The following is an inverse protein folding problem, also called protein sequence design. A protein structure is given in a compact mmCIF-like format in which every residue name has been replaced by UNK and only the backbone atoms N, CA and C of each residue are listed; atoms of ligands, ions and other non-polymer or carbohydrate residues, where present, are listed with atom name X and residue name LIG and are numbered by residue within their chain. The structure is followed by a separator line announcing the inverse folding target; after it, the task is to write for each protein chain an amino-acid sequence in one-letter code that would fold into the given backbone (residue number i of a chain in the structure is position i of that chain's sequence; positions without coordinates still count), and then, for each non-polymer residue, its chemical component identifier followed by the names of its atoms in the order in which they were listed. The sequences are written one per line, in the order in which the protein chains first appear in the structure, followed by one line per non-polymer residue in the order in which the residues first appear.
data_IF_155086338039
#
_entry.id   IF_155086338039
#
_cell.length_a   1.000
_cell.length_b   1.000
_cell.length_c   1.000
_cell.angle_alpha   90.00
_cell.angle_beta   90.00
_cell.angle_gamma   90.00
#
_symmetry.space_group_name_H-M   'P 1'
#
loop_
_entity.id
_entity.type
_entity.pdbx_description
1 polymer ?
#
# COMPACT_ATOMS: atom_id res chain seq x y z
N UNK A 1 -13.69 3.43 -18.20
CA UNK A 1 -13.70 3.84 -17.04
C UNK A 1 -14.60 4.74 -16.18
N UNK A 2 -14.93 4.89 -15.41
CA UNK A 2 -15.42 5.89 -14.36
C UNK A 2 -14.67 5.74 -13.49
N UNK A 3 -13.91 7.44 -13.52
CA UNK A 3 -12.55 7.79 -12.10
C UNK A 3 -13.86 7.96 -10.84
N UNK A 4 -13.26 8.01 -9.87
CA UNK A 4 -13.80 8.03 -8.63
C UNK A 4 -13.13 9.59 -8.42
N UNK A 5 -13.47 10.42 -7.52
CA UNK A 5 -13.03 11.45 -6.86
C UNK A 5 -11.25 11.47 -6.68
N UNK A 6 -10.84 10.47 -5.88
CA UNK A 6 -9.87 10.02 -5.12
C UNK A 6 -8.45 10.21 -6.15
N UNK A 7 -9.49 8.79 -7.44
CA UNK A 7 -8.55 8.39 -8.74
C UNK A 7 -8.09 9.63 -9.41
N UNK A 8 -9.03 10.46 -9.70
CA UNK A 8 -9.12 11.94 -10.62
C UNK A 8 -7.89 12.56 -10.02
N UNK A 9 -7.85 12.85 -8.59
CA UNK A 9 -6.90 13.47 -7.88
C UNK A 9 -5.40 13.55 -8.11
N UNK A 10 -5.73 12.12 -7.89
CA UNK A 10 -4.09 11.09 -8.36
C UNK A 10 -3.90 11.59 -9.35
N UNK A 11 -4.58 10.97 -10.48
CA UNK A 11 -4.43 11.37 -11.75
C UNK A 11 -3.81 13.14 -12.36
N UNK A 12 -4.26 14.06 -11.61
CA UNK A 12 -4.49 15.32 -11.48
C UNK A 12 -2.48 15.53 -10.83
N UNK A 13 -2.79 15.00 -9.95
CA UNK A 13 -1.39 15.16 -9.44
C UNK A 13 0.01 14.30 -9.91
N UNK A 14 -0.23 13.53 -10.49
CA UNK A 14 0.64 12.93 -12.00
C UNK A 14 1.08 14.17 -13.00
N UNK A 15 0.29 14.56 -13.46
CA UNK A 15 -0.22 15.77 -14.27
C UNK A 15 0.58 16.86 -13.77
N UNK A 16 0.54 17.02 -13.12
CA UNK A 16 1.68 18.03 -12.17
C UNK A 16 2.53 17.92 -11.72
N UNK A 17 2.82 16.55 -11.63
CA UNK A 17 4.40 15.64 -11.24
C UNK A 17 4.92 16.05 -10.14
N UNK A 18 3.69 15.65 -8.93
CA UNK A 18 4.02 15.60 -7.41
C UNK A 18 4.29 14.58 -7.19
N UNK A 19 3.82 13.53 -8.25
CA UNK A 19 3.57 12.26 -7.87
C UNK A 19 4.25 11.56 -9.33
N UNK A 20 5.61 10.90 -9.26
CA UNK A 20 5.93 9.97 -10.14
C UNK A 20 6.38 8.40 -9.90
N UNK A 21 6.10 8.09 -8.81
CA UNK A 21 6.21 6.94 -8.07
C UNK A 21 5.46 6.69 -6.97
N UNK A 22 5.85 5.43 -6.64
CA UNK A 22 4.98 4.61 -5.26
C UNK A 22 5.88 5.69 -3.74
N UNK A 23 6.77 5.88 -3.90
CA UNK A 23 7.46 6.77 -2.91
C UNK A 23 6.67 8.05 -2.71
N UNK A 24 6.92 8.69 -4.26
CA UNK A 24 6.30 10.55 -4.38
C UNK A 24 4.88 9.83 -3.95
N UNK A 25 4.02 9.18 -4.41
CA UNK A 25 1.90 8.91 -4.20
C UNK A 25 2.21 8.44 -2.74
N UNK A 26 3.12 7.84 -1.61
CA UNK A 26 2.84 7.69 -0.01
C UNK A 26 2.76 9.03 0.27
N UNK A 27 3.99 9.90 0.06
CA UNK A 27 4.47 11.21 0.27
C UNK A 27 3.13 12.30 0.60
N UNK A 28 2.84 12.53 -1.09
CA UNK A 28 1.90 13.43 -1.71
C UNK A 28 0.55 13.38 -0.66
N UNK A 29 0.07 11.85 -0.40
CA UNK A 29 -1.33 11.49 0.32
C UNK A 29 -1.11 11.17 1.60
N UNK A 30 0.01 11.51 2.58
CA UNK A 30 0.57 11.03 3.37
C UNK A 30 0.11 9.73 3.80
N UNK A 31 0.38 8.73 3.38
CA UNK A 31 -0.14 7.48 3.21
C UNK A 31 0.82 6.59 4.27
N UNK A 32 1.88 7.10 4.89
CA UNK A 32 2.71 6.49 5.78
C UNK A 32 3.03 6.95 7.16
N UNK A 33 3.03 6.55 8.13
CA UNK A 33 3.08 6.75 9.51
C UNK A 33 5.18 6.20 9.73
N UNK A 34 5.43 6.85 10.56
CA UNK A 34 7.17 7.05 10.84
C UNK A 34 6.86 6.11 12.27
N UNK A 35 7.55 5.39 12.29
CA UNK A 35 8.08 4.72 13.30
C UNK A 35 9.46 3.90 13.41
N UNK A 36 10.03 3.94 15.00
CA UNK A 36 11.51 3.63 15.35
C UNK A 36 10.71 2.84 17.11
N UNK A 37 12.28 2.19 16.79
CA UNK A 37 12.37 1.15 18.70
C UNK A 37 13.05 2.14 18.96
N UNK A 38 12.70 2.25 20.28
CA UNK A 38 13.12 2.98 21.28
C UNK A 38 14.27 2.35 22.48
N UNK A 39 15.80 2.30 22.60
CA UNK A 39 16.32 1.90 22.70
C UNK A 39 16.59 1.99 24.36
N UNK A 40 16.33 3.16 24.97
CA UNK A 40 16.31 3.53 26.34
C UNK A 40 14.85 2.99 26.97
N UNK A 41 13.80 2.95 26.34
CA UNK A 41 12.70 2.12 26.49
C UNK A 41 13.02 0.39 27.13
N UNK A 42 13.74 -0.33 25.99
CA UNK A 42 13.87 -1.71 25.90
C UNK A 42 15.01 -1.81 26.93
N UNK A 43 15.99 -0.92 27.30
CA UNK A 43 16.49 -1.17 28.33
C UNK A 43 16.31 -1.04 29.86
N UNK A 44 15.36 -0.16 29.55
CA UNK A 44 14.34 0.26 31.17
C UNK A 44 13.60 -1.05 31.21
N UNK A 45 12.87 -1.51 30.44
CA UNK A 45 12.09 -2.76 30.68
C UNK A 45 12.84 -3.85 30.66
N UNK A 46 14.18 -4.30 30.41
CA UNK A 46 14.88 -5.55 30.80
C UNK A 46 15.41 -4.59 32.36
N UNK A 47 16.12 -3.76 32.74
CA UNK A 47 16.22 -3.49 33.96
C UNK A 47 15.05 -3.65 35.09
N UNK A 48 13.71 -3.76 34.64
CA UNK A 48 12.48 -4.13 35.66
C UNK A 48 12.52 -5.82 35.97
N UNK A 49 12.80 -6.32 34.24
CA UNK A 49 12.55 -7.61 34.23
C UNK A 49 13.68 -8.64 35.06
N UNK A 50 14.82 -8.11 35.43
CA UNK A 50 15.80 -8.72 35.58
C UNK A 50 16.01 -8.18 37.23
N UNK A 51 15.38 -7.03 37.65
CA UNK A 51 15.52 -6.52 38.89
C UNK A 51 16.33 -6.83 40.05
N UNK A 52 17.85 -6.76 39.37
CA UNK A 52 19.18 -6.40 39.79
C UNK A 52 19.59 -8.10 40.34
N UNK A 53 19.25 -8.88 39.14
CA UNK A 53 19.95 -10.39 39.44
C UNK A 53 21.23 -10.71 38.43
N UNK A 54 22.33 -11.11 39.54
CA UNK A 54 23.57 -11.38 38.77
C UNK A 54 23.43 -12.79 38.58
N UNK A 55 24.19 -13.08 37.65
CA UNK A 55 24.68 -14.47 37.43
C UNK A 55 26.25 -14.67 36.88
N UNK A 56 26.10 -15.76 37.44
CA UNK A 56 28.14 -16.90 37.16
C UNK A 56 28.13 -16.50 35.56
N UNK A 57 29.20 -15.99 35.32
CA UNK A 57 29.99 -16.26 33.96
C UNK A 57 31.44 -16.48 34.17
N UNK A 58 32.06 -17.17 33.17
CA UNK A 58 33.33 -17.81 33.03
C UNK A 58 33.86 -16.31 33.01
N UNK A 59 35.31 -16.43 33.51
CA UNK A 59 36.66 -15.35 32.80
C UNK A 59 36.93 -15.18 31.54
N UNK A 60 37.04 -14.74 30.69
CA UNK A 60 37.86 -14.73 29.37
C UNK A 60 38.93 -15.34 29.89
N UNK A 61 39.45 -15.94 29.03
CA UNK A 61 41.05 -17.56 29.47
C UNK A 61 40.93 -18.38 30.34
N UNK A 62 39.97 -18.69 30.88
CA UNK A 62 40.01 -19.88 31.45
C UNK A 62 39.78 -21.02 30.75
N UNK A 63 40.95 -22.17 30.94
CA UNK A 63 40.92 -22.79 30.13
C UNK A 63 39.94 -24.19 30.41
N UNK A 64 38.90 -24.53 29.79
CA UNK A 64 37.72 -25.35 30.30
C UNK A 64 38.44 -26.82 29.32
N UNK A 65 39.55 -26.85 28.84
CA UNK A 65 39.86 -28.18 28.37
C UNK A 65 41.67 -27.94 28.22
N UNK A 66 42.01 -29.27 28.46
CA UNK A 66 43.69 -29.22 27.93
C UNK A 66 43.47 -30.56 26.73
N UNK A 67 44.83 -30.55 25.65
CA UNK A 67 45.08 -31.54 25.16
C UNK A 67 46.30 -32.11 25.64
N UNK A 68 45.73 -33.70 25.84
CA UNK A 68 47.00 -34.35 26.41
C UNK A 68 47.66 -35.31 25.22
N UNK A 69 48.79 -36.09 25.23
CA UNK A 69 49.59 -37.29 24.12
C UNK A 69 48.87 -38.14 24.41
N UNK A 70 47.66 -38.01 23.25
CA UNK A 70 47.45 -39.71 23.24
C UNK A 70 46.92 -40.86 23.25
N UNK A 71 45.99 -41.07 23.17
CA UNK A 71 45.45 -42.71 23.05
C UNK A 71 45.74 -43.00 21.19
N UNK A 72 46.17 -43.73 20.89
CA UNK A 72 46.36 -44.82 19.85
C UNK A 72 45.04 -45.30 19.58
N UNK A 73 44.49 -44.68 18.37
CA UNK A 73 42.89 -45.45 17.28
C UNK A 73 43.59 -46.93 17.03
N UNK A 74 42.74 -47.35 16.78
CA UNK A 74 42.95 -49.10 16.31
C UNK A 74 43.62 -49.50 15.00
N UNK A 75 44.53 -48.50 14.63
CA UNK A 75 45.43 -48.44 13.71
C UNK A 75 46.71 -47.98 14.03
N UNK A 76 46.74 -47.78 15.62
CA UNK A 76 48.27 -47.50 15.99
C UNK A 76 48.59 -45.90 15.58
N UNK A 77 47.53 -44.99 15.36
CA UNK A 77 47.80 -43.08 15.05
C UNK A 77 47.04 -42.71 16.18
N UNK A 78 48.36 -42.04 16.58
CA UNK A 78 48.16 -40.61 17.31
C UNK A 78 47.14 -40.20 17.89
N UNK A 79 45.85 -39.86 18.08
CA UNK A 79 44.58 -39.18 18.14
C UNK A 79 44.58 -38.13 19.26
N UNK A 80 44.52 -36.94 19.21
CA UNK A 80 44.51 -35.89 20.57
C UNK A 80 43.65 -36.53 21.53
N UNK A 81 43.61 -36.50 22.77
CA UNK A 81 42.85 -36.35 23.77
C UNK A 81 42.36 -35.20 24.65
N UNK A 82 40.99 -35.00 24.15
CA UNK A 82 40.41 -34.16 24.81
C UNK A 82 40.27 -34.26 26.51
N UNK A 83 41.00 -33.74 27.77
CA UNK A 83 40.62 -33.82 29.02
C UNK A 83 39.13 -32.48 29.56
N UNK A 84 38.44 -32.42 30.23
CA UNK A 84 37.83 -31.54 30.71
C UNK A 84 38.45 -30.98 31.77
N UNK A 85 38.60 -30.10 32.07
CA UNK A 85 38.86 -29.48 33.36
C UNK A 85 37.89 -28.71 33.78
N UNK A 86 37.00 -28.95 35.37
CA UNK A 86 36.00 -28.30 35.48
C UNK A 86 36.65 -27.20 36.35
N UNK A 87 36.02 -26.05 35.73
CA UNK A 87 36.41 -24.97 36.69
C UNK A 87 36.23 -24.88 37.82
N UNK A 88 36.95 -23.82 38.63
CA UNK A 88 36.62 -23.75 40.37
C UNK A 88 35.81 -22.61 40.44
N UNK A 89 35.21 -22.44 41.33
CA UNK A 89 34.17 -21.29 41.79
C UNK A 89 35.19 -19.20 41.32
N UNK A 90 36.80 -19.61 41.64
CA UNK A 90 37.90 -18.70 41.59
C UNK A 90 37.00 -17.97 39.90
N UNK A 91 37.04 -19.34 39.12
CA UNK A 91 37.05 -18.87 37.83
C UNK A 91 36.17 -18.24 37.21
N UNK A 92 35.07 -17.94 37.87
CA UNK A 92 34.03 -17.43 37.73
C UNK A 92 33.85 -15.68 38.31
N UNK A 93 33.19 -14.74 37.55
CA UNK A 93 32.48 -13.52 37.85
C UNK A 93 31.16 -13.61 38.06
N UNK A 94 30.93 -12.78 39.02
CA UNK A 94 29.23 -12.14 38.69
C UNK A 94 29.39 -11.45 37.53
N UNK A 95 28.01 -11.26 36.96
CA UNK A 95 27.80 -10.55 34.99
C UNK A 95 26.84 -9.55 35.54
N UNK A 96 25.89 -9.08 35.38
CA UNK A 96 24.61 -8.87 34.90
C UNK A 96 24.03 -9.00 33.52
N UNK A 97 23.06 -9.26 33.18
CA UNK A 97 22.53 -9.56 31.99
C UNK A 97 22.74 -8.42 31.23
N UNK A 98 23.05 -8.64 29.54
CA UNK A 98 23.26 -7.63 28.68
C UNK A 98 22.11 -7.96 27.48
N UNK A 99 21.76 -6.76 27.07
CA UNK A 99 20.92 -6.77 25.91
C UNK A 99 21.48 -6.90 24.61
N UNK A 100 21.56 -7.99 23.54
CA UNK A 100 21.73 -8.31 22.17
C UNK A 100 20.69 -7.66 21.06
N UNK A 101 21.08 -6.74 20.45
CA UNK A 101 20.43 -5.90 19.06
C UNK A 101 20.56 -6.47 18.30
N UNK A 102 21.25 -7.91 18.15
CA UNK A 102 21.60 -8.91 16.63
C UNK A 102 19.95 -8.78 16.25
N UNK A 103 20.10 -8.80 14.70
CA UNK A 103 18.67 -8.59 14.12
C UNK A 103 17.74 -7.37 14.44
N UNK A 104 18.49 -5.96 15.03
CA UNK A 104 17.52 -5.35 14.80
C UNK A 104 17.46 -4.34 13.53
N UNK A 105 18.23 -4.66 12.50
CA UNK A 105 18.51 -4.20 11.17
C UNK A 105 17.95 -5.17 10.63
N UNK A 106 17.17 -4.88 9.54
CA UNK A 106 17.16 -5.42 7.98
C UNK A 106 17.88 -5.37 6.90
N UNK A 107 18.73 -5.92 6.11
CA UNK A 107 19.11 -5.58 5.05
C UNK A 107 18.38 -6.28 3.64
N UNK A 108 17.97 -5.48 2.64
CA UNK A 108 17.36 -5.87 1.41
C UNK A 108 18.59 -5.52 0.06
N UNK A 109 18.88 -7.08 -0.56
CA UNK A 109 20.51 -7.40 -0.96
C UNK A 109 19.35 -6.79 -2.72
N UNK A 110 19.76 -6.14 -3.56
CA UNK A 110 19.09 -6.06 -4.96
C UNK A 110 20.36 -6.66 -6.24
N UNK A 111 20.02 -7.29 -6.48
CA UNK A 111 20.89 -7.91 -7.98
C UNK A 111 22.50 -8.29 -7.60
N UNK A 112 22.59 -8.53 -6.15
CA UNK A 112 23.69 -9.22 -5.53
C UNK A 112 24.87 -7.90 -5.61
N UNK A 113 24.41 -6.68 -5.66
CA UNK A 113 25.55 -5.46 -5.97
C UNK A 113 25.17 -4.43 -4.99
N UNK A 114 23.77 -3.91 -4.75
CA UNK A 114 23.31 -2.91 -3.63
C UNK A 114 22.71 -3.48 -2.42
N UNK A 115 23.01 -3.21 -1.50
CA UNK A 115 22.26 -3.47 -0.27
C UNK A 115 22.24 -2.15 0.59
N UNK A 116 21.02 -2.50 1.04
CA UNK A 116 19.91 -1.41 1.99
C UNK A 116 20.04 -1.79 3.58
N UNK A 117 20.50 -1.15 4.47
CA UNK A 117 20.31 -1.49 5.25
C UNK A 117 19.20 -0.40 5.91
N UNK A 118 18.21 -1.23 6.78
CA UNK A 118 17.02 -0.92 7.36
C UNK A 118 17.45 -0.94 9.16
N UNK A 119 17.94 0.39 9.81
CA UNK A 119 18.16 -0.18 11.38
C UNK A 119 16.64 0.75 11.86
N UNK A 120 16.06 -0.30 12.65
CA UNK A 120 15.39 -0.10 13.49
C UNK A 120 14.73 1.05 14.06
N UNK A 121 15.96 1.56 15.11
CA UNK A 121 16.14 2.63 15.86
C UNK A 121 16.54 3.72 15.14
N UNK A 122 16.85 3.49 13.68
CA UNK A 122 16.92 5.08 12.89
C UNK A 122 15.31 5.46 12.54
N UNK A 123 14.73 4.31 12.81
CA UNK A 123 13.35 4.21 12.24
C UNK A 123 12.94 4.29 10.77
N UNK A 124 11.68 3.79 10.70
CA UNK A 124 11.16 3.76 9.39
C UNK A 124 9.71 3.81 8.74
N UNK A 125 9.18 4.41 7.80
CA UNK A 125 8.04 4.92 7.15
C UNK A 125 7.04 3.42 6.72
N UNK A 126 6.09 3.22 7.34
CA UNK A 126 5.67 1.92 6.96
C UNK A 126 4.32 2.63 6.28
N UNK A 127 3.55 2.02 5.84
CA UNK A 127 2.76 2.64 4.72
C UNK A 127 1.20 2.50 5.43
N UNK A 128 0.26 2.86 5.61
CA UNK A 128 -0.98 2.57 6.44
C UNK A 128 -1.68 0.99 5.64
N UNK A 129 -1.61 1.22 4.40
CA UNK A 129 -2.45 0.40 3.52
C UNK A 129 -2.04 0.25 2.39
N UNK A 130 -1.50 -1.27 1.98
CA UNK A 130 -1.06 -1.82 0.57
C UNK A 130 -1.94 -1.59 -0.67
N UNK A 131 -3.33 -1.85 -0.21
CA UNK A 131 -4.37 -1.46 -1.23
C UNK A 131 -4.35 0.04 -1.92
N UNK A 132 -4.02 0.38 -1.08
CA UNK A 132 -3.77 2.20 -1.71
C UNK A 132 -2.78 2.72 -2.48
N UNK A 133 -1.57 1.38 -2.68
CA UNK A 133 -0.63 1.24 -3.78
C UNK A 133 -1.34 -0.05 -4.42
N UNK A 134 -1.96 -0.62 -4.60
CA UNK A 134 -2.94 -1.12 -5.96
C UNK A 134 -3.43 -0.14 -6.65
N UNK A 135 -4.16 0.40 -5.90
CA UNK A 135 -4.99 1.25 -6.73
C UNK A 135 -4.26 2.37 -7.40
N UNK A 136 -3.23 2.76 -7.02
CA UNK A 136 -2.20 3.95 -7.92
C UNK A 136 -1.85 3.44 -8.79
N UNK A 137 -0.82 1.90 -8.33
CA UNK A 137 -0.64 1.04 -9.66
C UNK A 137 -1.64 0.37 -10.91
N UNK A 138 -3.03 0.13 -10.52
CA UNK A 138 -3.87 0.25 -11.43
C UNK A 138 -4.06 1.61 -12.16
N UNK A 139 -4.06 2.68 -12.22
CA UNK A 139 -4.46 4.10 -12.82
C UNK A 139 -2.97 4.00 -13.49
N UNK A 140 -1.78 3.61 -12.82
CA UNK A 140 -0.65 4.10 -13.59
C UNK A 140 -0.83 3.31 -14.70
N UNK A 141 -0.80 1.89 -14.95
CA UNK A 141 -1.48 0.80 -15.67
C UNK A 141 -2.29 1.42 -16.75
N UNK A 142 -3.16 2.19 -16.96
CA UNK A 142 -4.63 2.68 -16.96
C UNK A 142 -3.99 3.89 -17.98
N UNK A 143 -3.21 4.80 -17.27
CA UNK A 143 -2.55 5.89 -18.13
C UNK A 143 -1.78 5.49 -18.91
N UNK A 144 -0.84 4.41 -18.58
CA UNK A 144 0.10 4.09 -19.60
C UNK A 144 -0.43 3.52 -20.73
N UNK A 145 -1.50 2.20 -20.62
CA UNK A 145 -2.54 1.59 -22.10
C UNK A 145 -2.73 2.53 -22.37
N UNK A 146 -3.29 3.83 -22.30
CA UNK A 146 -3.88 5.06 -22.65
C UNK A 146 -2.51 6.30 -23.53
N UNK A 147 -1.49 5.82 -23.58
CA UNK A 147 -0.57 6.74 -23.75
C UNK A 147 -0.46 7.89 -23.62
N UNK A 148 -1.01 7.99 -22.16
CA UNK A 148 -1.30 9.18 -21.27
C UNK A 148 0.37 9.95 -20.37
N UNK A 149 0.56 8.72 -20.39
CA UNK A 149 2.25 8.85 -19.72
C UNK A 149 2.85 8.14 -20.18
N UNK A 150 4.65 8.89 -19.84
CA UNK A 150 5.61 8.32 -20.17
C UNK A 150 6.31 7.70 -18.77
N UNK A 151 7.04 6.00 -19.29
CA UNK A 151 7.65 5.67 -18.27
C UNK A 151 8.98 5.59 -18.21
N UNK A 152 9.68 6.13 -17.85
CA UNK A 152 11.11 5.80 -17.67
C UNK A 152 12.04 5.46 -16.48
N UNK A 153 12.87 4.69 -16.85
CA UNK A 153 13.80 4.59 -15.64
C UNK A 153 14.23 5.32 -14.58
N UNK A 154 14.26 5.17 -13.59
CA UNK A 154 15.18 5.61 -12.27
C UNK A 154 15.99 4.78 -11.83
N UNK A 155 16.95 5.73 -10.77
CA UNK A 155 17.93 4.96 -10.19
C UNK A 155 17.02 4.76 -8.54
N UNK A 156 17.25 3.39 -8.25
CA UNK A 156 16.28 2.96 -6.86
C UNK A 156 16.87 3.37 -5.60
N UNK A 157 16.26 3.88 -5.08
CA UNK A 157 16.97 4.17 -3.48
C UNK A 157 16.37 3.37 -2.31
N UNK A 158 16.68 3.74 -0.86
CA UNK A 158 16.30 2.76 0.47
C UNK A 158 14.19 3.26 0.44
N UNK A 159 14.09 4.37 0.13
CA UNK A 159 13.23 4.64 -0.18
C UNK A 159 12.06 4.08 -0.69
N UNK A 160 12.50 3.49 -1.65
CA UNK A 160 11.94 2.95 -2.64
C UNK A 160 10.98 1.24 -1.78
N UNK A 161 12.18 0.76 -1.24
CA UNK A 161 11.61 -0.17 -0.40
C UNK A 161 11.09 -0.63 0.84
N UNK A 162 10.98 1.18 1.20
CA UNK A 162 9.99 1.41 3.02
C UNK A 162 8.49 0.94 2.93
N UNK A 163 7.64 0.77 1.30
CA UNK A 163 6.37 0.85 1.51
C UNK A 163 6.39 -0.91 1.77
N UNK A 164 7.41 -2.41 1.71
CA UNK A 164 6.53 -2.89 1.63
C UNK A 164 7.16 -3.31 3.30
N UNK A 165 7.73 -2.56 3.84
CA UNK A 165 7.57 -3.01 6.05
C UNK A 165 5.94 -2.95 5.79
N UNK A 166 5.81 -3.65 7.05
CA UNK A 166 4.39 -4.12 7.61
C UNK A 166 4.77 -4.02 9.33
N UNK A 167 3.95 -2.90 9.98
CA UNK A 167 3.72 -2.47 10.88
C UNK A 167 3.11 -4.15 11.76
N UNK A 168 3.75 -4.94 12.34
CA UNK A 168 3.37 -6.14 13.45
C UNK A 168 3.43 -6.10 14.94
N UNK A 169 1.91 -5.68 15.54
CA UNK A 169 2.26 -5.61 16.86
C UNK A 169 2.80 -7.70 17.48
N UNK A 170 3.38 -7.87 18.90
CA UNK A 170 3.80 -9.07 19.03
C UNK A 170 2.48 -9.13 20.55
N UNK A 171 1.94 -10.22 20.03
CA UNK A 171 1.00 -10.64 21.08
C UNK A 171 1.67 -11.53 21.90
N UNK A 172 2.68 -12.01 21.76
CA UNK A 172 2.96 -13.12 22.64
C UNK A 172 4.26 -12.62 23.79
N UNK A 173 5.09 -11.33 23.61
CA UNK A 173 5.81 -11.17 24.57
C UNK A 173 4.66 -10.65 25.87
N UNK A 174 5.77 -9.98 26.70
CA UNK A 174 4.77 -9.72 28.18
C UNK A 174 4.24 -7.96 27.70
N UNK A 175 5.38 -7.46 27.41
CA UNK A 175 4.88 -5.87 26.83
C UNK A 175 4.07 -6.08 25.63
N UNK A 176 4.06 -6.88 24.15
CA UNK A 176 3.08 -6.46 23.61
C UNK A 176 1.58 -6.82 24.48
N UNK A 177 1.64 -7.72 25.18
CA UNK A 177 0.05 -8.20 26.11
C UNK A 177 -0.31 -7.16 26.79
N UNK A 178 0.85 -6.25 26.89
CA UNK A 178 0.83 -5.28 28.25
C UNK A 178 -0.22 -3.89 27.00
N UNK A 179 0.61 -3.86 25.86
CA UNK A 179 0.57 -2.57 25.35
C UNK A 179 -1.07 -2.84 24.92
N UNK A 180 -1.32 -3.91 24.34
CA UNK A 180 -2.96 -4.23 23.81
C UNK A 180 -3.60 -4.01 24.68
N UNK A 181 -3.47 -4.35 26.20
CA UNK A 181 -4.61 -4.15 27.05
C UNK A 181 -4.64 -2.89 27.75
N UNK A 182 -3.70 -2.17 27.14
CA UNK A 182 -4.13 -0.07 27.10
C UNK A 182 -4.61 0.02 26.15
N UNK A 183 -4.14 -0.43 24.84
CA UNK A 183 -5.04 0.09 23.66
C UNK A 183 -6.39 -0.35 23.82
N UNK A 184 -6.90 -1.66 24.62
CA UNK A 184 -8.59 -1.98 25.00
C UNK A 184 -8.74 -0.84 25.64
N UNK A 185 -8.31 -1.05 27.19
CA UNK A 185 -8.82 -0.02 28.31
C UNK A 185 -8.62 1.44 28.00
N UNK A 186 -8.06 1.81 26.79
CA UNK A 186 -8.12 3.41 26.22
C UNK A 186 -9.23 3.30 25.37
N UNK A 187 -9.66 2.15 24.24
CA UNK A 187 -10.81 1.85 23.77
C UNK A 187 -12.43 1.56 24.38
N UNK A 188 -12.30 0.93 25.70
CA UNK A 188 -13.03 0.97 26.45
C UNK A 188 -13.80 2.33 27.01
N UNK A 189 -13.28 3.16 27.68
CA UNK A 189 -13.43 4.33 28.04
C UNK A 189 -14.09 5.34 27.19
N UNK A 190 -14.20 4.67 25.85
CA UNK A 190 -15.51 5.32 24.67
C UNK A 190 -16.47 4.63 24.60
N UNK A 191 -17.05 3.51 25.03
CA UNK A 191 -17.92 2.55 25.47
C UNK A 191 -18.41 2.38 26.67
N UNK A 192 -18.64 3.42 27.71
CA UNK A 192 -19.62 3.02 28.78
C UNK A 192 -21.02 2.88 28.46
N UNK A 193 -21.28 1.82 27.60
CA UNK A 193 -22.27 1.28 28.01
C UNK A 193 -22.09 -0.14 27.76
N UNK A 194 -22.10 -1.57 28.07
CA UNK A 194 -22.53 -2.73 28.28
C UNK A 194 -21.20 -3.69 28.99
N UNK A 195 -21.31 -4.21 30.10
CA UNK A 195 -21.51 -5.53 31.00
C UNK A 195 -20.47 -5.90 30.96
N UNK A 196 -19.85 -6.52 32.19
CA UNK A 196 -19.28 -7.33 33.08
C UNK A 196 -19.11 -9.06 32.17
N UNK A 197 -17.37 -9.65 32.73
CA UNK A 197 -16.86 -10.50 33.13
C UNK A 197 -17.44 -11.80 32.94
N UNK A 198 -16.87 -12.93 32.60
CA UNK A 198 -16.37 -13.94 33.40
C UNK A 198 -15.12 -14.96 32.22
N UNK A 199 -14.19 -15.14 33.54
CA UNK A 199 -13.41 -16.53 33.74
C UNK A 199 -12.87 -17.53 32.89
N UNK A 200 -11.34 -17.38 32.73
CA UNK A 200 -10.22 -18.32 32.85
C UNK A 200 -10.57 -19.51 32.66
N UNK A 201 -9.07 -19.81 31.28
CA UNK A 201 -8.74 -21.13 31.48
C UNK A 201 -6.82 -21.27 31.05
N UNK A 202 -6.07 -21.26 31.76
CA UNK A 202 -4.68 -21.83 30.50
C UNK A 202 -4.66 -23.57 30.74
N UNK A 203 -4.00 -23.47 29.67
CA UNK A 203 -3.79 -25.09 29.39
C UNK A 203 -2.51 -25.00 29.43
N UNK A 204 -1.61 -25.87 29.93
CA UNK A 204 -0.30 -26.07 30.23
C UNK A 204 -0.21 -27.60 29.14
N UNK A 205 0.93 -27.35 28.11
CA UNK A 205 1.01 -27.91 27.26
C UNK A 205 2.58 -28.71 28.27
N UNK A 206 2.61 -30.55 28.25
CA UNK A 206 3.52 -31.04 28.43
C UNK A 206 4.92 -30.96 27.90
N UNK A 207 5.74 -31.57 28.64
CA UNK A 207 7.23 -32.10 28.49
C UNK A 207 7.29 -32.76 27.19
N UNK A 208 8.26 -32.45 26.34
CA UNK A 208 8.82 -33.31 25.21
C UNK A 208 10.69 -33.40 25.48
N UNK A 209 11.64 -33.70 24.79
CA UNK A 209 12.89 -34.33 25.37
C UNK A 209 13.67 -33.55 25.49
N UNK A 210 14.42 -33.69 26.57
CA UNK A 210 16.08 -32.80 27.01
C UNK A 210 16.85 -32.68 25.96
N UNK A 211 16.67 -31.04 24.93
CA UNK A 211 17.85 -30.65 24.24
C UNK A 211 18.65 -30.17 25.51
N UNK A 212 19.67 -30.72 25.86
CA UNK A 212 20.78 -29.97 26.29
C UNK A 212 20.86 -28.25 26.02
N UNK A 213 20.38 -27.32 27.02
CA UNK A 213 20.49 -26.02 27.23
C UNK A 213 21.86 -25.66 26.02
N UNK A 214 21.66 -25.17 25.37
CA UNK A 214 22.87 -24.68 24.78
C UNK A 214 23.46 -23.19 25.87
N UNK A 215 24.40 -23.50 26.56
CA UNK A 215 24.68 -22.82 27.74
C UNK A 215 24.69 -21.13 27.05
N UNK A 216 24.08 -20.19 27.45
CA UNK A 216 24.07 -19.19 27.16
C UNK A 216 24.73 -18.80 28.21
N UNK A 217 26.60 -18.82 27.92
CA UNK A 217 27.34 -18.43 28.94
C UNK A 217 27.51 -16.86 29.52
N UNK A 218 26.60 -15.94 28.36
CA UNK A 218 27.06 -14.31 28.25
C UNK A 218 25.58 -13.71 29.34
N UNK A 219 24.68 -15.09 29.12
CA UNK A 219 23.15 -13.87 30.15
C UNK A 219 22.65 -13.48 28.98
N UNK A 220 22.71 -13.11 27.62
CA UNK A 220 22.53 -12.08 26.45
C UNK A 220 21.13 -12.17 26.39
N UNK A 221 20.43 -11.21 26.42
CA UNK A 221 19.14 -11.14 26.49
C UNK A 221 18.45 -10.30 24.59
N UNK A 222 17.75 -11.24 24.23
CA UNK A 222 17.28 -10.43 22.91
C UNK A 222 16.45 -9.32 23.00
N UNK A 223 16.65 -8.17 22.66
CA UNK A 223 15.79 -6.98 22.46
C UNK A 223 14.45 -7.55 22.15
N UNK A 224 14.12 -8.46 21.42
CA UNK A 224 12.57 -8.85 20.87
C UNK A 224 11.90 -9.46 21.98
N UNK A 225 12.59 -9.62 23.23
CA UNK A 225 11.65 -9.91 24.65
C UNK A 225 11.00 -8.92 24.81
N UNK A 226 11.72 -7.61 24.84
CA UNK A 226 11.23 -6.18 25.74
C UNK A 226 9.88 -5.47 24.60
N UNK A 227 10.17 -5.68 23.37
CA UNK A 227 9.53 -4.25 22.07
C UNK A 227 8.36 -5.04 22.32
N UNK A 228 7.26 -4.24 21.85
CA UNK A 228 5.61 -4.80 21.76
C UNK A 228 5.30 -4.64 20.55
N UNK A 229 6.40 -4.46 19.37
CA UNK A 229 5.91 -4.63 17.87
C UNK A 229 7.26 -4.89 17.33
N UNK A 230 7.05 -5.29 16.04
CA UNK A 230 8.44 -5.60 14.69
C UNK A 230 7.95 -5.44 13.90
N UNK A 231 8.80 -5.04 12.56
CA UNK A 231 8.95 -4.64 11.09
C UNK A 231 8.57 -6.00 10.49
N UNK A 232 7.81 -6.41 9.92
CA UNK A 232 7.82 -7.37 8.85
C UNK A 232 8.21 -6.84 7.61
N UNK A 233 9.22 -7.14 6.69
CA UNK A 233 9.53 -7.04 5.49
C UNK A 233 8.42 -8.43 4.26
N UNK A 234 7.49 -7.70 3.56
CA UNK A 234 6.75 -8.36 2.64
C UNK A 234 6.73 -8.20 1.35
N UNK A 235 7.87 -9.83 1.36
CA UNK A 235 8.05 -10.03 -0.17
C UNK A 235 7.55 -10.02 -1.33
N UNK A 236 6.22 -10.62 -1.15
CA UNK A 236 4.61 -10.81 -2.10
C UNK A 236 4.68 -9.48 -2.26
N UNK A 237 4.05 -8.40 -1.56
CA UNK A 237 3.68 -7.09 -1.73
C UNK A 237 5.01 -6.36 -2.64
N UNK A 238 6.43 -6.69 -2.24
CA UNK A 238 7.71 -6.55 -3.28
C UNK A 238 7.22 -6.73 -4.59
N UNK A 239 7.27 -8.26 -4.74
CA UNK A 239 6.58 -9.02 -6.05
C UNK A 239 6.01 -8.29 -6.88
N UNK A 240 4.63 -7.82 -6.65
CA UNK A 240 3.65 -7.34 -6.82
C UNK A 240 3.93 -5.92 -7.62
N UNK A 241 4.68 -5.27 -6.87
CA UNK A 241 5.36 -3.95 -7.30
C UNK A 241 6.63 -4.09 -8.17
N UNK A 242 7.15 -5.10 -8.18
CA UNK A 242 8.88 -4.96 -9.04
C UNK A 242 8.59 -4.39 -9.93
N UNK A 243 7.97 -4.49 -11.07
CA UNK A 243 8.07 -3.98 -12.05
C UNK A 243 7.97 -2.26 -12.20
N UNK A 244 7.27 -1.60 -11.25
CA UNK A 244 7.21 -0.51 -11.02
C UNK A 244 8.45 0.15 -10.38
N UNK A 245 9.29 -0.53 -9.35
CA UNK A 245 10.10 0.17 -8.38
C UNK A 245 11.26 0.73 -9.32
N UNK A 246 11.85 0.31 -10.24
CA UNK A 246 12.79 0.94 -10.62
C UNK A 246 12.43 1.96 -12.14
N UNK A 247 10.81 2.60 -11.65
CA UNK A 247 10.59 3.19 -12.71
C UNK A 247 9.52 4.21 -12.36
N UNK A 248 9.89 5.26 -12.73
CA UNK A 248 8.91 6.75 -12.74
C UNK A 248 7.96 7.01 -13.94
N UNK A 249 6.82 7.72 -13.77
CA UNK A 249 6.14 8.23 -14.53
C UNK A 249 5.64 10.04 -14.52
N UNK A 250 5.68 10.18 -15.99
CA UNK A 250 5.35 11.63 -15.79
C UNK A 250 4.13 11.65 -17.49
N UNK A 251 3.50 13.03 -16.66
CA UNK A 251 2.70 13.20 -17.50
C UNK A 251 2.86 13.85 -18.89
N UNK A 252 2.28 13.65 -20.17
CA UNK A 252 2.29 14.48 -21.38
C UNK A 252 1.42 15.09 -21.53
N UNK A 253 1.29 16.25 -22.79
CA UNK A 253 0.52 17.22 -23.11
C UNK A 253 -1.19 16.32 -23.20
N UNK A 254 -1.30 15.06 -23.52
CA UNK A 254 -2.50 14.50 -23.44
C UNK A 254 -2.83 14.37 -22.67
N UNK A 255 -2.66 14.05 -21.60
CA UNK A 255 -2.56 13.74 -19.83
C UNK A 255 -3.30 15.44 -19.85
N UNK A 256 -3.07 16.47 -20.01
CA UNK A 256 -3.88 17.80 -19.72
C UNK A 256 -5.28 17.48 -20.55
N UNK A 257 -5.01 17.25 -21.35
CA UNK A 257 -6.33 17.51 -22.50
C UNK A 257 -7.21 16.46 -21.87
N UNK A 258 -6.77 15.25 -21.47
CA UNK A 258 -7.77 14.08 -20.81
C UNK A 258 -8.14 14.64 -19.61
N UNK A 259 -7.59 15.56 -18.91
CA UNK A 259 -8.01 15.96 -17.68
C UNK A 259 -9.29 17.34 -18.52
N UNK A 260 -8.74 17.89 -19.21
CA UNK A 260 -9.94 19.22 -19.75
C UNK A 260 -10.78 18.28 -20.14
N UNK A 261 -11.06 17.22 -21.09
CA UNK A 261 -12.27 16.41 -21.50
C UNK A 261 -13.12 15.54 -20.27
N UNK A 262 -12.52 16.03 -19.32
CA UNK A 262 -13.53 15.25 -17.52
C UNK A 262 -13.09 14.03 -17.22
N UNK A 263 -11.83 13.56 -17.89
CA UNK A 263 -11.41 12.12 -17.36
C UNK A 263 -12.16 10.96 -18.76
N UNK A 264 -12.31 11.36 -19.77
CA UNK A 264 -13.21 10.26 -20.49
C UNK A 264 -11.99 10.28 -21.97
N UNK A 265 -12.00 9.32 -22.21
CA UNK A 265 -11.06 8.91 -23.90
C UNK A 265 -11.88 9.15 -24.98
N UNK A 266 -11.20 9.59 -25.57
CA UNK A 266 -11.52 10.16 -27.28
C UNK A 266 -12.48 9.04 -27.96
N UNK A 267 -12.61 7.75 -27.78
CA UNK A 267 -13.74 6.72 -28.14
C UNK A 267 -14.76 6.89 -27.05
N UNK A 268 -14.97 7.41 -25.96
CA UNK A 268 -16.28 7.41 -25.32
C UNK A 268 -16.81 8.70 -25.54
N UNK A 269 -16.12 9.93 -25.81
CA UNK A 269 -16.30 11.20 -26.51
C UNK A 269 -16.93 11.18 -27.50
N UNK A 270 -16.03 10.41 -28.87
CA UNK A 270 -16.70 9.73 -30.21
C UNK A 270 -18.10 9.09 -29.92
N UNK A 271 -18.06 8.18 -29.51
CA UNK A 271 -19.22 7.16 -29.09
C UNK A 271 -20.64 8.36 -29.11
N UNK A 272 -20.44 9.28 -28.27
CA UNK A 272 -21.38 9.83 -27.35
C UNK A 272 -21.89 11.36 -28.24
N UNK A 273 -20.67 11.72 -29.38
CA UNK A 273 -20.94 12.39 -30.17
C UNK A 273 -21.59 11.79 -31.19
N UNK A 274 -21.41 10.11 -31.63
CA UNK A 274 -22.21 9.67 -32.76
C UNK A 274 -23.95 9.72 -32.47
N UNK A 275 -24.14 9.61 -30.90
CA UNK A 275 -24.89 9.15 -30.18
C UNK A 275 -26.17 10.41 -30.78
N UNK A 276 -25.26 11.53 -30.12
CA UNK A 276 -26.82 12.77 -30.01
C UNK A 276 -26.86 13.01 -31.17
N UNK A 277 -27.12 13.03 -32.18
CA UNK A 277 -28.03 12.69 -33.80
C UNK A 277 -29.02 11.96 -33.20
N UNK A 278 -29.05 10.57 -33.24
CA UNK A 278 -29.78 9.53 -32.86
C UNK A 278 -30.74 10.02 -31.82
N UNK A 279 -30.32 10.19 -30.56
CA UNK A 279 -31.09 10.94 -29.41
C UNK A 279 -32.05 12.12 -29.86
N UNK A 280 -31.61 12.86 -30.52
CA UNK A 280 -32.09 14.60 -30.99
C UNK A 280 -33.15 13.66 -31.89
N UNK A 281 -32.54 12.87 -32.73
CA UNK A 281 -34.00 12.06 -33.84
C UNK A 281 -35.13 11.37 -33.11
N UNK A 282 -34.88 10.81 -31.84
CA UNK A 282 -35.68 10.11 -31.05
C UNK A 282 -36.88 11.01 -30.37
N UNK A 283 -36.19 12.17 -30.05
CA UNK A 283 -37.00 13.64 -29.41
C UNK A 283 -37.51 14.04 -30.44
N UNK A 284 -37.49 14.14 -31.32
CA UNK A 284 -38.13 14.86 -32.18
C UNK A 284 -39.01 14.17 -32.66
N UNK A 285 -39.03 12.89 -32.92
CA UNK A 285 -39.96 12.20 -33.46
C UNK A 285 -41.03 11.85 -32.66
N UNK A 286 -40.65 11.96 -31.24
CA UNK A 286 -41.54 11.51 -29.85
C UNK A 286 -42.39 12.49 -29.59
N UNK A 287 -41.87 14.38 -29.81
CA UNK A 287 -42.15 15.73 -29.86
C UNK A 287 -43.36 15.50 -31.20
N UNK A 288 -43.08 14.94 -32.58
CA UNK A 288 -43.89 15.26 -33.66
C UNK A 288 -45.29 14.50 -33.01
N UNK A 289 -44.73 13.32 -32.68
CA UNK A 289 -45.99 12.40 -32.45
C UNK A 289 -46.75 12.85 -31.62
N UNK A 290 -46.37 13.01 -30.28
CA UNK A 290 -47.24 14.10 -29.60
C UNK A 290 -48.40 15.20 -29.69
N UNK A 291 -47.30 16.14 -30.75
CA UNK A 291 -48.02 17.05 -31.18
C UNK A 291 -48.95 16.73 -32.34
N UNK A 292 -49.16 16.05 -33.04
CA UNK A 292 -49.70 15.12 -34.40
C UNK A 292 -51.30 14.91 -33.49
N UNK A 293 -50.74 14.39 -32.24
CA UNK A 293 -52.03 14.08 -31.06
C UNK A 293 -52.69 15.30 -30.74
N UNK A 294 -52.18 16.28 -30.66
CA UNK A 294 -52.54 17.96 -29.68
C UNK A 294 -53.08 18.87 -31.03
N UNK A 295 -52.44 18.51 -32.26
CA UNK A 295 -53.32 19.95 -32.66
C UNK A 295 -53.85 19.41 -34.37
N UNK A 296 -55.07 19.38 -34.71
CA UNK A 296 -56.00 18.80 -35.51
C UNK A 296 -56.06 19.26 -37.22
N UNK A 297 -54.90 20.36 -37.14
CA UNK A 297 -54.70 21.04 -38.75
C UNK A 297 -53.48 20.47 -39.13
N UNK A 298 -54.09 19.65 -40.85
CA UNK A 298 -52.66 18.93 -41.29
C UNK A 298 -52.36 19.49 -42.39
N UNK A 299 -52.07 20.71 -42.84
CA UNK A 299 -51.50 20.79 -43.90
C UNK A 299 -49.84 21.35 -43.33
N UNK A 300 -50.24 22.17 -42.30
CA UNK A 300 -48.73 22.90 -42.28
C UNK A 300 -47.08 21.48 -41.35
N UNK A 301 -48.00 20.22 -40.88
CA UNK A 301 -47.21 19.41 -40.52
C UNK A 301 -46.64 18.65 -41.44
N UNK A 302 -47.31 18.28 -42.64
CA UNK A 302 -46.22 17.89 -43.77
C UNK A 302 -45.28 18.73 -44.41
N UNK A 303 -45.32 19.67 -43.97
CA UNK A 303 -44.13 20.82 -44.57
C UNK A 303 -42.80 20.46 -43.46
N UNK A 304 -43.64 20.74 -42.28
CA UNK A 304 -42.18 20.68 -41.26
C UNK A 304 -41.67 19.18 -40.76
N UNK A 305 -42.91 18.34 -41.06
CA UNK A 305 -42.26 17.04 -41.20
C UNK A 305 -40.94 17.16 -42.64
N UNK A 306 -41.52 17.19 -43.61
CA UNK A 306 -40.07 17.51 -44.49
C UNK A 306 -39.05 17.70 -44.60
N UNK A 307 -38.83 19.53 -43.86
CA UNK A 307 -38.18 19.82 -43.34
C UNK A 307 -37.36 19.10 -42.25
N UNK A 308 -37.59 18.60 -41.15
CA UNK A 308 -37.45 17.91 -39.97
C UNK A 308 -36.26 16.59 -40.69
N UNK A 309 -37.24 15.92 -41.73
CA UNK A 309 -36.38 14.67 -42.55
C UNK A 309 -35.39 14.72 -43.04
N UNK A 310 -35.25 16.27 -43.62
CA UNK A 310 -34.10 16.98 -44.52
C UNK A 310 -32.71 17.02 -43.40
N UNK A 311 -33.20 17.31 -42.35
CA UNK A 311 -32.44 18.28 -41.14
C UNK A 311 -31.96 17.00 -40.51
N UNK A 312 -32.34 15.67 -40.45
CA UNK A 312 -32.34 14.38 -40.17
C UNK A 312 -30.91 13.59 -41.08
N UNK A 313 -31.75 13.81 -42.08
CA UNK A 313 -30.94 13.30 -42.99
C UNK A 313 -29.52 13.79 -43.22
N UNK A 314 -29.49 14.67 -43.27
CA UNK A 314 -28.23 16.44 -43.16
C UNK A 314 -27.27 15.67 -41.82
N UNK A 315 -28.09 15.25 -40.71
CA UNK A 315 -27.39 14.77 -39.30
C UNK A 315 -26.83 13.55 -39.49
N UNK A 316 -27.46 12.75 -40.98
CA UNK A 316 -26.64 11.28 -40.91
C UNK A 316 -25.93 11.58 -41.92
N UNK A 317 -25.93 12.38 -42.30
CA UNK A 317 -24.76 11.70 -43.83
C UNK A 317 -24.01 12.49 -43.37
N UNK A 318 -23.57 13.39 -42.18
CA UNK A 318 -22.34 14.07 -41.70
C UNK A 318 -21.99 14.45 -40.36
N UNK A 319 -21.26 13.86 -39.93
CA UNK A 319 -20.74 12.98 -38.27
C UNK A 319 -20.55 14.26 -37.76
N UNK A 320 -20.01 15.25 -38.31
CA UNK A 320 -19.90 16.61 -37.61
C UNK A 320 -20.29 17.64 -37.85
N UNK A 321 -21.60 18.01 -37.64
CA UNK A 321 -22.56 18.92 -38.54
C UNK A 321 -22.25 20.55 -37.43
N UNK A 322 -22.06 21.45 -38.77
CA UNK A 322 -22.29 22.74 -37.67
C UNK A 322 -23.48 23.12 -37.03
N UNK A 323 -23.37 23.25 -35.83
CA UNK A 323 -24.44 22.61 -34.85
C UNK A 323 -25.45 24.28 -34.83
N UNK A 324 -24.91 25.38 -35.13
CA UNK A 324 -25.24 26.76 -35.81
C UNK A 324 -26.23 26.58 -36.84
N UNK A 325 -26.02 25.85 -37.70
CA UNK A 325 -26.90 25.77 -38.77
C UNK A 325 -28.02 25.63 -38.63
N UNK A 326 -28.16 24.17 -37.48
CA UNK A 326 -29.38 23.77 -37.58
C UNK A 326 -29.99 24.06 -36.95
N UNK A 327 -29.20 24.77 -35.38
CA UNK A 327 -30.28 25.90 -34.67
C UNK A 327 -30.82 26.80 -35.27
N UNK A 328 -30.07 27.51 -36.67
CA UNK A 328 -30.93 28.71 -36.99
C UNK A 328 -31.84 28.14 -37.87
N UNK A 329 -31.87 26.59 -38.34
CA UNK A 329 -33.16 25.91 -38.87
C UNK A 329 -34.00 25.53 -38.36
N UNK A 330 -34.30 25.26 -36.66
CA UNK A 330 -34.87 24.96 -36.21
C UNK A 330 -35.60 26.11 -35.85
N UNK A 331 -34.66 27.31 -35.18
CA UNK A 331 -35.78 28.71 -35.19
C UNK A 331 -36.41 29.27 -35.75
N UNK A 332 -36.07 29.28 -37.37
CA UNK A 332 -37.07 29.74 -38.35
C UNK A 332 -37.86 28.53 -38.55
N UNK A 333 -38.10 27.39 -38.46
CA UNK A 333 -39.43 26.46 -38.24
C UNK A 333 -40.12 26.84 -36.85
N UNK A 334 -39.45 27.43 -35.62
CA UNK A 334 -40.19 27.77 -34.70
C UNK A 334 -40.96 28.76 -34.76
N UNK A 335 -40.54 30.01 -35.65
CA UNK A 335 -40.44 31.27 -36.28
C UNK A 335 -42.00 30.93 -36.99
N UNK A 336 -42.05 30.81 -37.48
CA UNK A 336 -42.66 29.89 -38.95
C UNK A 336 -44.17 29.84 -37.96
N UNK A 337 -44.02 28.97 -37.42
CA UNK A 337 -45.12 28.16 -36.21
C UNK A 337 -46.08 29.17 -35.21
N UNK A 338 -45.01 29.98 -34.87
CA UNK A 338 -45.69 31.28 -33.98
C UNK A 338 -46.78 32.31 -34.77
N UNK A 339 -46.64 32.44 -36.03
CA UNK A 339 -47.51 33.19 -37.15
C UNK A 339 -48.91 32.93 -37.31
N UNK A 340 -49.40 31.89 -37.36
CA UNK A 340 -50.58 30.89 -36.49
C UNK A 340 -51.37 31.00 -35.77
N UNK A 341 -50.91 31.29 -34.73
CA UNK A 341 -51.46 31.40 -33.69
C UNK A 341 -52.30 32.65 -32.83
N UNK A 342 -51.76 33.57 -33.80
CA UNK A 342 -52.78 34.65 -33.51
C UNK A 342 -53.97 35.04 -34.44
N UNK A 343 -55.04 34.36 -34.09
CA UNK A 343 -56.16 34.91 -34.58
C UNK A 343 -57.43 33.87 -34.27
#
# INVERSE_FOLDING_TARGET
MKFTKQQKLIIKKIASGDIKDIPSFIKVFNLSTFYNLNKEDIEKRMKLDENGKTYKKLKDGVKTFYSTTSTNNALGISMPSFQPIIPKEEDFEEVTAIISYSGSSKNIEIDGSTKFEYDFFQGINVTNSFTDIKDFLTIWQFLKSEGLVLEVGKKVTKFDYEPFFEYKPILETKYGRMREQKHKEKAEIKMDEASVIQNGKVLSRVDSPCVLPAADYDRIKDYRNYIDYYFEYNKANELICSQFINKQIYGNSELDVFIKKGFKTNEEINIRKTLVPAYLALVLTLGITIWQNFSADNSDIITIQNQLTEILQTLNDNPSPDLTEIENKIQEIIDTSDISISK
#
